data_IF_551347491534
#
_entry.id   IF_551347491534
#
_cell.length_a   1.000
_cell.length_b   1.000
_cell.length_c   1.000
_cell.angle_alpha   90.00
_cell.angle_beta   90.00
_cell.angle_gamma   90.00
#
_symmetry.space_group_name_H-M   'P 1'
#
loop_
_entity.id
_entity.type
_entity.pdbx_description
1 polymer ?
#
# COMPACT_ATOMS: atom_id res chain seq x y z
N UNK A 1 21.92 5.38 27.32
CA UNK A 1 20.87 5.31 26.74
C UNK A 1 19.90 4.58 26.05
N UNK A 2 18.83 5.41 25.83
CA UNK A 2 17.41 4.90 25.47
C UNK A 2 17.87 5.36 23.86
N UNK A 3 17.62 4.51 22.96
CA UNK A 3 17.59 4.49 21.52
C UNK A 3 16.14 5.61 21.49
N UNK A 4 16.59 6.21 19.83
CA UNK A 4 15.60 7.21 19.83
C UNK A 4 14.79 6.58 19.47
N UNK A 5 13.40 7.03 19.77
CA UNK A 5 12.20 6.43 19.52
C UNK A 5 11.95 5.99 17.99
N UNK A 6 12.31 6.47 16.69
CA UNK A 6 12.00 5.73 15.39
C UNK A 6 13.01 4.41 15.47
N UNK A 7 14.15 4.47 16.30
CA UNK A 7 14.78 3.39 16.17
C UNK A 7 14.11 2.23 16.71
N UNK A 8 13.20 2.26 17.65
CA UNK A 8 12.67 1.54 18.21
C UNK A 8 11.17 1.17 17.81
N UNK A 9 10.67 1.75 16.66
CA UNK A 9 9.27 1.38 16.14
C UNK A 9 9.71 0.10 14.82
N UNK A 10 8.48 -0.48 14.76
CA UNK A 10 8.32 -1.45 13.91
C UNK A 10 8.22 -0.15 12.69
N UNK A 11 9.03 0.20 11.89
CA UNK A 11 8.18 0.89 10.70
C UNK A 11 7.95 -0.06 10.05
N UNK A 12 6.54 0.19 9.28
CA UNK A 12 5.39 -0.84 8.21
C UNK A 12 5.24 0.69 7.39
N UNK A 13 5.48 0.07 6.07
CA UNK A 13 4.65 0.98 4.74
C UNK A 13 3.86 -0.31 3.85
N UNK A 14 2.45 0.36 3.85
CA UNK A 14 1.88 -0.73 3.63
C UNK A 14 1.63 -0.67 2.04
N UNK A 15 2.63 0.22 1.10
CA UNK A 15 2.61 0.29 -0.20
C UNK A 15 3.62 1.05 -0.68
N UNK A 16 4.49 0.63 -1.43
CA UNK A 16 5.83 0.92 -2.14
C UNK A 16 6.36 0.51 -3.79
N UNK A 17 5.96 1.20 -5.06
CA UNK A 17 5.76 0.44 -6.24
C UNK A 17 7.84 -0.29 -6.92
N UNK A 18 8.15 -0.13 -5.68
CA UNK A 18 9.81 -0.72 -6.30
C UNK A 18 9.36 -1.80 -7.04
N UNK A 19 8.81 -2.56 -7.24
CA UNK A 19 8.67 -3.99 -7.65
C UNK A 19 8.64 -3.24 -9.00
N UNK A 20 7.88 -2.42 -9.44
CA UNK A 20 7.88 -2.00 -11.00
C UNK A 20 9.17 -1.60 -11.95
N UNK A 21 9.93 -1.17 -10.44
CA UNK A 21 11.14 -0.50 -11.24
C UNK A 21 12.05 -1.66 -11.52
N UNK A 22 12.29 -2.53 -10.45
CA UNK A 22 13.17 -4.27 -10.33
C UNK A 22 13.11 -4.61 -11.27
N UNK A 23 11.68 -5.13 -11.97
CA UNK A 23 10.82 -5.79 -12.49
C UNK A 23 11.19 -5.36 -14.24
N UNK A 24 11.18 -4.28 -14.13
CA UNK A 24 11.86 -3.58 -15.67
C UNK A 24 13.30 -3.72 -15.93
N UNK A 25 14.31 -4.24 -15.14
CA UNK A 25 15.13 -4.93 -15.44
C UNK A 25 15.38 -5.96 -15.70
N UNK A 26 16.30 -6.67 -16.64
CA UNK A 26 17.08 -7.87 -17.11
C UNK A 26 16.73 -8.64 -15.60
N UNK A 27 16.36 -10.02 -16.03
CA UNK A 27 16.21 -10.81 -14.91
C UNK A 27 17.11 -11.35 -13.78
N UNK A 28 18.59 -11.65 -14.72
CA UNK A 28 19.44 -11.94 -13.82
C UNK A 28 19.98 -10.50 -13.02
N UNK A 29 19.59 -9.14 -13.15
CA UNK A 29 19.49 -8.15 -12.26
C UNK A 29 19.19 -7.77 -11.01
N UNK A 30 17.91 -8.22 -11.15
CA UNK A 30 16.45 -8.15 -9.72
C UNK A 30 17.72 -7.97 -8.53
N UNK A 31 17.69 -9.15 -8.31
CA UNK A 31 18.44 -9.30 -6.42
C UNK A 31 19.67 -8.57 -6.50
N UNK A 32 20.34 -7.78 -7.34
CA UNK A 32 21.14 -6.91 -7.09
C UNK A 32 20.92 -5.24 -7.26
N UNK A 33 20.42 -4.99 -8.12
CA UNK A 33 18.91 -4.07 -8.21
C UNK A 33 18.49 -3.00 -7.42
N UNK A 34 17.89 -4.35 -6.28
CA UNK A 34 17.19 -4.18 -5.26
C UNK A 34 18.04 -3.69 -4.11
N UNK A 35 19.38 -4.60 -4.10
CA UNK A 35 20.37 -4.41 -3.18
C UNK A 35 21.22 -2.85 -3.06
N UNK A 36 21.23 -2.67 -4.17
CA UNK A 36 22.02 -1.32 -4.29
C UNK A 36 21.12 -0.25 -4.34
N UNK A 37 19.80 -0.37 -4.31
CA UNK A 37 19.18 1.06 -5.17
C UNK A 37 18.08 1.13 -3.61
N UNK A 38 17.27 0.15 -3.28
CA UNK A 38 16.14 -0.02 -2.47
C UNK A 38 16.64 -0.47 -1.16
N UNK A 39 17.06 -1.02 -0.77
CA UNK A 39 17.93 -1.52 0.57
C UNK A 39 18.04 -0.66 0.96
N UNK A 40 19.12 0.25 0.46
CA UNK A 40 19.21 1.47 1.19
C UNK A 40 18.37 2.58 1.78
N UNK A 41 17.52 2.76 0.94
CA UNK A 41 16.67 3.51 1.81
C UNK A 41 15.81 2.99 2.22
N UNK A 42 15.27 1.60 2.44
CA UNK A 42 14.32 0.93 3.53
C UNK A 42 15.27 0.95 4.47
N UNK A 43 16.53 0.79 4.82
CA UNK A 43 17.02 1.15 5.98
C UNK A 43 17.24 1.98 6.64
N UNK A 44 17.94 3.11 6.00
CA UNK A 44 17.58 4.52 6.03
C UNK A 44 16.42 4.96 6.57
N UNK A 45 15.07 4.87 6.25
CA UNK A 45 13.61 5.07 6.55
C UNK A 45 13.46 3.71 8.06
N UNK A 46 14.27 3.11 8.20
CA UNK A 46 14.01 2.02 9.34
C UNK A 46 12.73 1.07 9.27
N UNK A 47 12.19 0.76 8.18
CA UNK A 47 11.86 0.04 6.94
C UNK A 47 11.54 -1.32 8.16
N UNK A 48 11.05 -2.17 8.91
CA UNK A 48 11.15 -3.19 9.25
C UNK A 48 10.10 -4.18 8.26
N UNK A 49 8.90 -3.56 8.15
CA UNK A 49 7.69 -4.53 7.27
C UNK A 49 7.15 -3.84 5.81
N UNK A 50 7.67 -4.09 5.07
CA UNK A 50 7.10 -3.47 3.87
C UNK A 50 5.66 -4.40 2.70
N UNK A 51 4.90 -3.86 2.36
CA UNK A 51 4.05 -4.17 1.32
C UNK A 51 4.65 -4.34 -0.16
N UNK A 52 5.08 -5.13 -0.84
CA UNK A 52 5.15 -4.73 -2.00
C UNK A 52 3.92 -5.68 -2.74
N UNK A 53 3.09 -4.63 -3.58
CA UNK A 53 2.43 -4.18 -4.91
C UNK A 53 2.36 -4.60 -5.95
N UNK A 54 1.68 -5.66 -6.42
CA UNK A 54 2.05 -6.16 -7.90
C UNK A 54 1.06 -5.18 -8.65
N UNK A 55 1.37 -4.06 -9.61
CA UNK A 55 0.49 -3.20 -9.97
C UNK A 55 1.38 -3.63 -11.70
N UNK A 56 0.14 -3.20 -12.79
CA UNK A 56 0.34 -3.29 -14.10
C UNK A 56 -0.05 -2.42 -14.54
N UNK A 57 0.45 -1.41 -15.54
CA UNK A 57 0.24 -0.62 -16.40
C UNK A 57 -0.90 -0.84 -17.17
N UNK A 58 -1.88 0.24 -17.84
CA UNK A 58 -2.95 0.33 -18.51
C UNK A 58 -2.31 -0.70 -19.88
N UNK A 59 -1.28 -0.10 -20.13
CA UNK A 59 -0.95 -1.12 -21.79
C UNK A 59 -0.65 -2.27 -21.76
N UNK A 60 -0.42 -2.62 -20.34
CA UNK A 60 -0.25 -4.42 -20.69
C UNK A 60 -1.86 -5.23 -20.92
N UNK A 61 -3.00 -4.43 -20.53
CA UNK A 61 -4.55 -4.59 -20.18
C UNK A 61 -4.88 -4.89 -21.36
N UNK A 62 -6.08 -5.97 -21.71
CA UNK A 62 -5.60 -7.04 -20.86
C UNK A 62 -4.77 -8.16 -21.23
N UNK A 63 -4.52 -8.71 -22.50
CA UNK A 63 -3.60 -9.64 -22.71
C UNK A 63 -2.24 -9.90 -21.99
N UNK A 64 -1.44 -9.41 -22.13
CA UNK A 64 -0.18 -8.93 -21.25
C UNK A 64 -0.20 -8.98 -19.99
N UNK A 65 -1.24 -8.74 -19.41
CA UNK A 65 -1.17 -8.53 -18.00
C UNK A 65 -0.90 -9.93 -16.79
N UNK A 66 -1.28 -10.67 -16.89
CA UNK A 66 -0.95 -11.75 -16.42
C UNK A 66 0.16 -12.37 -16.24
N UNK A 67 0.74 -12.15 -17.40
CA UNK A 67 2.17 -12.68 -17.67
C UNK A 67 3.37 -11.72 -16.81
N UNK A 68 2.94 -10.12 -17.17
CA UNK A 68 3.69 -9.25 -15.82
C UNK A 68 3.56 -9.48 -14.44
N UNK A 69 2.45 -9.88 -14.54
CA UNK A 69 1.97 -10.25 -12.46
C UNK A 69 2.42 -11.58 -12.41
N UNK A 70 2.75 -12.93 -13.17
CA UNK A 70 3.15 -13.68 -12.87
C UNK A 70 4.94 -12.99 -12.79
N UNK A 71 5.27 -12.57 -13.61
CA UNK A 71 6.94 -12.00 -13.76
C UNK A 71 7.04 -10.81 -12.35
N UNK A 72 6.20 -10.46 -11.83
CA UNK A 72 6.20 -9.34 -10.50
C UNK A 72 6.25 -10.40 -9.38
N UNK A 73 5.72 -10.99 -9.51
CA UNK A 73 5.54 -12.15 -8.38
C UNK A 73 6.79 -12.80 -8.26
N UNK A 74 7.09 -13.37 -9.51
CA UNK A 74 8.67 -13.73 -9.68
C UNK A 74 9.73 -12.99 -8.77
N UNK A 75 10.28 -11.93 -9.68
CA UNK A 75 11.13 -10.60 -8.89
C UNK A 75 10.79 -10.55 -7.47
N UNK A 76 9.46 -10.44 -6.80
CA UNK A 76 9.52 -10.60 -5.26
C UNK A 76 10.02 -11.75 -4.77
N UNK A 77 9.95 -12.93 -4.91
CA UNK A 77 11.11 -13.89 -4.59
C UNK A 77 12.59 -14.57 -4.98
N UNK A 78 12.39 -13.97 -6.44
CA UNK A 78 14.36 -13.52 -6.71
C UNK A 78 14.85 -12.30 -5.80
N UNK A 79 14.07 -11.48 -5.21
CA UNK A 79 14.82 -10.13 -4.31
C UNK A 79 15.44 -11.25 -2.87
N UNK A 80 13.78 -11.83 -2.33
CA UNK A 80 13.92 -12.32 -1.17
C UNK A 80 15.28 -14.01 -1.52
N UNK A 81 14.99 -14.32 -2.24
CA UNK A 81 16.34 -15.60 -2.39
C UNK A 81 17.92 -14.86 -2.75
N UNK A 82 17.79 -13.79 -3.39
CA UNK A 82 19.23 -13.15 -3.41
C UNK A 82 19.80 -12.32 -2.47
N UNK A 83 18.65 -12.16 -1.54
CA UNK A 83 19.02 -10.87 -0.33
C UNK A 83 18.86 -11.58 0.86
N UNK A 84 19.09 -12.59 1.55
CA UNK A 84 18.48 -13.42 2.89
C UNK A 84 18.96 -12.69 3.70
N UNK A 85 20.19 -12.45 4.13
CA UNK A 85 20.57 -11.63 5.15
C UNK A 85 20.21 -10.42 5.32
N UNK A 86 19.41 -9.92 4.37
CA UNK A 86 18.20 -8.40 4.58
C UNK A 86 17.07 -8.63 4.62
N UNK A 87 16.54 -9.55 3.62
CA UNK A 87 15.14 -9.60 3.28
C UNK A 87 14.40 -10.68 3.43
N UNK A 88 12.55 -11.18 3.87
CA UNK A 88 12.05 -12.13 3.92
C UNK A 88 11.11 -11.47 3.53
N UNK A 89 10.66 -13.01 2.26
CA UNK A 89 9.14 -12.74 2.28
C UNK A 89 7.87 -13.64 2.60
N UNK A 90 7.67 -13.00 3.57
CA UNK A 90 6.37 -13.60 4.72
C UNK A 90 4.89 -13.34 4.33
N UNK A 91 4.39 -15.11 4.52
CA UNK A 91 3.07 -15.22 3.97
C UNK A 91 2.01 -15.45 5.32
N UNK A 92 2.76 -15.32 6.36
CA UNK A 92 2.10 -15.46 7.36
C UNK A 92 2.94 -14.61 8.54
N UNK A 93 1.80 -14.05 9.59
CA UNK A 93 2.02 -13.66 10.84
C UNK A 93 3.23 -14.19 11.88
N UNK A 94 3.46 -15.67 12.09
CA UNK A 94 4.72 -15.98 12.40
C UNK A 94 5.87 -15.94 11.68
N UNK A 95 5.87 -15.88 10.10
CA UNK A 95 6.66 -15.52 9.75
C UNK A 95 7.65 -14.30 9.66
N UNK A 96 6.46 -13.15 9.81
CA UNK A 96 6.96 -11.80 9.96
C UNK A 96 7.78 -11.56 11.55
N UNK A 97 7.40 -12.07 12.52
CA UNK A 97 7.54 -11.83 13.70
C UNK A 97 9.04 -12.83 13.41
N UNK A 98 9.44 -13.60 12.78
CA UNK A 98 10.62 -14.40 12.86
C UNK A 98 11.50 -13.93 12.11
N UNK A 99 10.87 -13.08 10.82
CA UNK A 99 11.98 -12.23 10.07
C UNK A 99 12.22 -11.03 11.06
N UNK A 100 11.18 -10.40 11.58
CA UNK A 100 12.02 -9.24 12.50
C UNK A 100 12.56 -9.58 13.77
N UNK A 101 12.43 -10.86 14.09
CA UNK A 101 13.19 -11.17 15.20
C UNK A 101 14.89 -11.31 15.12
N UNK A 102 14.78 -11.98 13.27
CA UNK A 102 16.41 -12.37 12.79
C UNK A 102 16.79 -10.45 12.52
N UNK A 103 16.53 -9.79 12.57
CA UNK A 103 16.81 -8.30 12.10
C UNK A 103 16.51 -8.12 10.50
N UNK A 104 15.84 -8.77 9.92
CA UNK A 104 15.61 -8.91 8.55
C UNK A 104 14.50 -7.93 8.28
N UNK A 105 14.10 -7.27 6.35
CA UNK A 105 12.77 -6.82 6.23
C UNK A 105 11.97 -7.61 5.96
N UNK A 106 10.65 -7.57 6.53
CA UNK A 106 9.58 -8.53 6.28
C UNK A 106 8.80 -7.72 5.08
N UNK A 107 9.07 -8.52 4.33
CA UNK A 107 8.19 -8.74 2.90
C UNK A 107 7.09 -9.34 2.45
N UNK A 108 6.19 -8.43 2.22
CA UNK A 108 4.64 -9.14 1.77
C UNK A 108 3.89 -9.01 0.41
N UNK A 109 3.99 -10.04 -0.47
CA UNK A 109 2.84 -9.65 -1.47
C UNK A 109 1.72 -8.83 -1.21
N UNK A 110 1.32 -8.15 -2.39
CA UNK A 110 -0.02 -7.37 -2.70
C UNK A 110 -0.19 -7.28 -4.10
N UNK A 111 -2.02 -7.51 -4.38
CA UNK A 111 -2.03 -7.23 -5.96
C UNK A 111 -2.88 -5.85 -5.92
N UNK A 112 -2.50 -5.34 -6.94
CA UNK A 112 -3.31 -3.82 -6.95
C UNK A 112 -4.09 -4.02 -7.93
N UNK A 113 -5.29 -4.13 -7.57
CA UNK A 113 -6.29 -4.10 -8.79
C UNK A 113 -6.13 -5.80 -9.43
N UNK A 114 -6.13 -6.74 -8.82
CA UNK A 114 -5.99 -7.81 -9.21
C UNK A 114 -5.79 -7.59 -11.22
N UNK A 115 -4.07 -7.41 -11.54
CA UNK A 115 -4.29 -7.18 -12.64
C UNK A 115 -4.40 -8.69 -13.53
N UNK A 116 -4.72 -8.92 -14.43
CA UNK A 116 -4.52 -10.19 -15.39
C UNK A 116 -5.18 -10.94 -14.91
N UNK A 117 -6.02 -10.92 -13.72
CA UNK A 117 -7.11 -12.63 -13.41
C UNK A 117 -8.69 -11.87 -13.84
N UNK A 118 -9.10 -10.89 -14.23
CA UNK A 118 -10.16 -10.71 -14.51
C UNK A 118 -11.14 -11.05 -13.57
N UNK A 119 -12.29 -11.36 -14.07
CA UNK A 119 -13.49 -12.18 -13.73
C UNK A 119 -13.22 -13.74 -13.13
N UNK A 120 -11.86 -14.30 -13.41
CA UNK A 120 -11.59 -15.40 -13.16
C UNK A 120 -11.38 -15.93 -11.57
N UNK A 121 -12.14 -15.44 -10.35
CA UNK A 121 -12.19 -15.70 -9.44
C UNK A 121 -11.32 -17.16 -9.03
N UNK A 122 -11.66 -18.15 -9.62
CA UNK A 122 -10.31 -19.69 -9.38
C UNK A 122 -9.39 -19.22 -9.33
N UNK A 123 -8.59 -18.19 -10.26
CA UNK A 123 -7.18 -18.07 -10.26
C UNK A 123 -7.12 -17.20 -9.01
N UNK A 124 -7.79 -16.61 -8.10
CA UNK A 124 -7.47 -15.87 -6.63
C UNK A 124 -6.53 -16.85 -5.97
N UNK A 125 -7.10 -18.25 -6.57
CA UNK A 125 -6.24 -19.22 -4.97
C UNK A 125 -5.01 -19.70 -5.58
N UNK A 126 -4.95 -19.45 -7.18
CA UNK A 126 -3.44 -19.80 -7.41
C UNK A 126 -2.53 -18.59 -7.05
N UNK A 127 -2.69 -17.34 -7.03
CA UNK A 127 -1.97 -15.80 -6.97
C UNK A 127 -1.89 -16.54 -5.12
N UNK A 128 -2.64 -16.54 -4.51
CA UNK A 128 -2.74 -16.72 -3.06
C UNK A 128 -1.65 -17.58 -2.80
N UNK A 129 -1.71 -18.89 -3.36
CA UNK A 129 -0.01 -20.12 -3.52
C UNK A 129 1.13 -20.13 -3.69
N UNK A 130 1.19 -18.27 -4.45
CA UNK A 130 2.26 -17.75 -4.88
C UNK A 130 2.66 -16.96 -4.06
N UNK A 131 2.25 -16.41 -3.06
CA UNK A 131 2.58 -15.67 -2.16
C UNK A 131 2.17 -14.82 -1.60
N UNK A 132 0.80 -14.23 -2.55
CA UNK A 132 -0.10 -12.81 -2.56
C UNK A 132 -1.06 -13.35 -0.97
N UNK A 133 -0.86 -12.00 -0.64
CA UNK A 133 -1.69 -11.85 0.92
C UNK A 133 -2.78 -10.79 1.24
N UNK A 134 -2.73 -9.92 0.31
CA UNK A 134 -3.22 -8.60 0.33
C UNK A 134 -3.86 -8.32 -1.15
N UNK A 135 -5.01 -7.83 -1.70
CA UNK A 135 -5.47 -7.73 -2.84
C UNK A 135 -6.68 -6.30 -2.97
N UNK A 136 -6.67 -5.77 -3.84
CA UNK A 136 -7.13 -4.47 -4.35
C UNK A 136 -7.97 -5.28 -5.81
N UNK A 137 -9.44 -4.96 -6.25
CA UNK A 137 -9.89 -5.70 -7.05
C UNK A 137 -10.46 -4.11 -8.32
N UNK A 138 -10.13 -2.98 -7.94
CA UNK A 138 -9.91 -1.88 -8.93
C UNK A 138 -8.72 -1.17 -8.99
N UNK A 139 -8.44 -0.45 -10.08
CA UNK A 139 -7.41 1.16 -9.95
C UNK A 139 -8.62 2.07 -10.05
N UNK A 140 -8.35 2.91 -10.66
CA UNK A 140 -8.46 4.01 -11.48
C UNK A 140 -10.22 3.93 -12.01
N UNK A 141 -9.69 2.80 -13.05
CA UNK A 141 -10.80 2.66 -14.02
C UNK A 141 -11.65 1.92 -13.41
N UNK A 142 -12.62 1.01 -14.30
CA UNK A 142 -13.32 0.29 -14.47
C UNK A 142 -12.82 -1.46 -14.72
N UNK A 143 -13.25 -2.28 -13.84
CA UNK A 143 -12.64 -3.75 -13.99
C UNK A 143 -13.68 -4.76 -13.85
N UNK A 144 -13.93 -5.79 -14.58
CA UNK A 144 -14.84 -6.71 -14.49
C UNK A 144 -15.49 -6.96 -12.96
N UNK A 145 -14.45 -6.36 -11.75
CA UNK A 145 -14.83 -6.78 -10.49
C UNK A 145 -15.58 -5.52 -9.89
N UNK A 146 -15.41 -4.79 -10.03
CA UNK A 146 -15.52 -3.31 -9.35
C UNK A 146 -15.03 -1.88 -10.13
N UNK A 147 -15.96 -0.46 -9.92
CA UNK A 147 -15.56 0.40 -10.41
C UNK A 147 -14.47 0.93 -9.48
N UNK A 148 -13.79 1.54 -9.82
CA UNK A 148 -12.65 2.24 -9.53
C UNK A 148 -13.08 3.59 -9.18
N UNK A 149 -12.17 4.64 -8.48
CA UNK A 149 -12.50 5.66 -7.88
C UNK A 149 -12.28 6.51 -8.97
N UNK A 150 -12.22 6.37 -10.11
CA UNK A 150 -12.21 7.47 -11.47
C UNK A 150 -13.22 7.20 -11.90
N UNK A 151 -13.86 6.06 -11.47
CA UNK A 151 -15.27 6.05 -12.02
C UNK A 151 -16.74 6.23 -11.03
N UNK A 152 -16.33 7.04 -9.96
CA UNK A 152 -17.53 7.13 -8.53
C UNK A 152 -18.76 7.76 -9.67
N UNK A 153 -18.65 8.29 -10.64
CA UNK A 153 -19.94 8.95 -11.33
C UNK A 153 -21.20 7.89 -11.40
N UNK A 154 -20.43 6.66 -11.39
CA UNK A 154 -21.37 5.86 -12.04
C UNK A 154 -22.22 5.56 -11.33
N UNK A 155 -21.32 5.36 -9.47
CA UNK A 155 -22.44 5.22 -8.43
C UNK A 155 -22.73 3.19 -8.42
N UNK A 156 -21.57 2.73 -9.37
CA UNK A 156 -21.80 1.32 -9.42
C UNK A 156 -20.94 0.46 -8.14
N UNK A 157 -21.19 -0.12 -7.47
CA UNK A 157 -20.65 -1.25 -6.21
C UNK A 157 -20.17 -1.89 -7.41
N UNK A 158 -19.75 -3.74 -6.34
CA UNK A 158 -19.09 -4.60 -6.90
C UNK A 158 -20.31 -5.53 -7.87
N UNK A 159 -19.66 -6.15 -8.69
CA UNK A 159 -20.46 -6.94 -9.78
C UNK A 159 -20.67 -8.06 -8.92
N UNK A 160 -21.12 -8.82 -9.70
CA UNK A 160 -21.71 -10.76 -9.21
C UNK A 160 -19.81 -11.28 -8.97
N UNK A 161 -19.00 -10.82 -9.79
CA UNK A 161 -17.86 -11.64 -10.04
C UNK A 161 -16.95 -10.58 -8.87
N UNK A 162 -17.39 -9.44 -8.55
CA UNK A 162 -16.70 -9.03 -7.26
C UNK A 162 -17.10 -9.29 -6.07
N UNK A 163 -18.47 -9.63 -5.89
CA UNK A 163 -18.86 -10.30 -4.46
C UNK A 163 -18.12 -11.75 -4.22
N UNK A 164 -18.18 -12.70 -5.30
CA UNK A 164 -17.97 -14.01 -5.41
C UNK A 164 -15.86 -13.80 -5.31
N UNK A 165 -15.10 -12.57 -5.79
CA UNK A 165 -13.68 -12.24 -5.57
C UNK A 165 -13.75 -11.91 -3.67
N UNK A 166 -14.16 -11.44 -3.00
CA UNK A 166 -14.94 -10.92 -1.80
C UNK A 166 -14.59 -12.26 -1.14
N UNK A 167 -15.29 -12.68 -1.19
CA UNK A 167 -15.80 -14.30 -0.85
C UNK A 167 -15.04 -15.10 -0.78
N UNK A 168 -14.09 -15.54 -1.90
CA UNK A 168 -13.10 -16.31 -2.00
C UNK A 168 -11.64 -15.89 -1.38
N UNK A 169 -11.46 -14.63 -1.42
CA UNK A 169 -10.38 -13.81 -0.75
C UNK A 169 -10.53 -14.25 0.61
N UNK A 170 -11.82 -13.83 1.55
CA UNK A 170 -11.87 -13.95 3.00
C UNK A 170 -11.85 -15.63 2.98
N UNK A 171 -11.99 -16.32 2.14
CA UNK A 171 -12.39 -18.26 2.26
C UNK A 171 -10.26 -18.22 2.41
N UNK A 172 -9.81 -17.80 1.62
CA UNK A 172 -7.93 -17.75 1.50
C UNK A 172 -7.65 -17.30 2.53
N UNK A 173 -8.13 -16.31 3.08
CA UNK A 173 -7.44 -15.30 4.09
C UNK A 173 -6.55 -14.42 3.48
N UNK A 174 -7.07 -14.27 2.19
CA UNK A 174 -6.26 -13.02 1.61
C UNK A 174 -7.52 -11.36 2.30
N UNK A 175 -6.19 -10.18 2.32
CA UNK A 175 -6.94 -8.74 3.28
C UNK A 175 -7.27 -8.30 1.81
N UNK A 176 -8.58 -7.98 1.80
CA UNK A 176 -8.78 -7.13 0.85
C UNK A 176 -8.63 -5.59 1.22
N UNK A 177 -8.13 -5.36 0.02
CA UNK A 177 -7.46 -3.97 -0.26
C UNK A 177 -8.47 -3.00 -0.52
N UNK A 178 -9.59 -1.98 0.02
CA UNK A 178 -10.54 -1.06 -0.56
C UNK A 178 -9.67 0.47 -1.14
N UNK A 179 -8.35 0.23 -1.33
CA UNK A 179 -7.69 1.34 -2.25
C UNK A 179 -8.21 1.11 -3.28
N UNK A 180 -8.33 2.60 -3.88
CA UNK A 180 -8.95 2.56 -5.19
C UNK A 180 -10.13 2.15 -5.64
N UNK A 181 -11.00 1.65 -4.67
CA UNK A 181 -12.52 1.75 -4.92
C UNK A 181 -12.86 2.92 -5.14
N UNK A 182 -14.34 2.82 -6.02
CA UNK A 182 -15.10 3.78 -6.15
C UNK A 182 -15.96 3.87 -4.47
N UNK A 183 -16.47 5.29 -4.02
CA UNK A 183 -17.41 5.27 -2.80
C UNK A 183 -18.57 4.55 -2.50
N UNK A 184 -19.52 3.87 -3.54
CA UNK A 184 -20.15 2.68 -3.65
C UNK A 184 -19.70 1.62 -3.32
N UNK A 185 -18.26 0.92 -3.91
CA UNK A 185 -17.42 -0.01 -4.30
C UNK A 185 -17.18 -0.40 -2.62
N UNK A 186 -17.02 1.01 -2.21
CA UNK A 186 -16.31 0.91 -0.93
C UNK A 186 -17.41 0.58 0.53
N UNK A 187 -18.82 1.10 0.52
CA UNK A 187 -19.63 0.81 1.27
C UNK A 187 -20.15 -0.66 1.10
N UNK A 188 -20.16 -1.23 -0.35
CA UNK A 188 -20.40 -2.52 -0.66
C UNK A 188 -19.36 -3.71 0.11
N UNK A 189 -18.25 -3.57 -0.04
CA UNK A 189 -17.56 -4.09 0.45
C UNK A 189 -17.99 -4.46 1.92
N UNK A 190 -17.59 -2.82 2.97
CA UNK A 190 -17.73 -2.79 4.33
C UNK A 190 -19.07 -3.28 4.65
N UNK A 191 -20.06 -3.42 3.62
CA UNK A 191 -22.26 -4.16 4.16
C UNK A 191 -21.40 -5.88 4.04
N UNK A 192 -20.93 -6.41 2.93
CA UNK A 192 -20.58 -8.13 2.80
C UNK A 192 -19.43 -8.32 3.41
N UNK A 193 -18.51 -7.40 4.03
CA UNK A 193 -17.19 -8.10 4.50
C UNK A 193 -17.54 -8.68 5.48
N UNK A 194 -17.02 -9.49 5.80
CA UNK A 194 -17.23 -10.55 7.20
C UNK A 194 -15.73 -10.71 8.30
N UNK A 195 -14.74 -10.44 7.53
CA UNK A 195 -13.28 -9.86 8.02
C UNK A 195 -12.64 -8.60 8.36
N UNK A 196 -12.07 -8.08 8.48
CA UNK A 196 -11.29 -6.92 8.64
C UNK A 196 -10.57 -6.77 7.33
N UNK A 197 -11.21 -5.21 6.43
CA UNK A 197 -10.46 -4.92 5.65
C UNK A 197 -9.35 -3.61 5.99
N UNK A 198 -8.89 -3.58 4.79
CA UNK A 198 -7.33 -2.40 4.81
C UNK A 198 -7.82 -1.76 3.65
N UNK A 199 -6.97 -0.46 4.18
CA UNK A 199 -6.56 0.95 3.30
C UNK A 199 -5.21 1.08 2.73
N UNK A 200 -4.71 0.17 2.35
CA UNK A 200 -3.49 0.35 2.57
C UNK A 200 -2.59 1.72 1.96
N UNK A 201 -3.32 2.61 0.96
CA UNK A 201 -2.79 4.18 0.73
C UNK A 201 -4.22 4.84 0.18
N UNK A 202 -4.85 5.45 1.60
CA UNK A 202 -6.04 6.02 1.58
C UNK A 202 -5.82 7.65 2.91
N UNK A 203 -5.97 8.50 2.10
CA UNK A 203 -6.10 9.81 3.11
C UNK A 203 -7.67 10.35 2.94
N UNK A 204 -8.00 11.16 4.70
CA UNK A 204 -9.50 12.06 4.63
C UNK A 204 -9.66 12.66 3.96
N UNK A 205 -10.58 12.63 3.31
CA UNK A 205 -11.75 13.08 2.77
C UNK A 205 -11.59 14.43 3.03
N UNK A 206 -12.41 14.48 4.66
CA UNK A 206 -12.89 15.40 5.09
C UNK A 206 -11.54 16.93 4.63
N UNK A 207 -10.37 16.66 5.18
CA UNK A 207 -9.19 17.35 4.43
C UNK A 207 -8.89 17.39 3.14
N UNK A 208 -8.94 16.84 2.28
CA UNK A 208 -8.89 17.21 0.79
C UNK A 208 -9.84 16.09 0.21
N UNK A 209 -10.79 16.89 -0.53
CA UNK A 209 -12.28 16.47 -1.69
C UNK A 209 -11.74 15.75 -2.57
N UNK A 210 -11.18 14.50 -2.41
CA UNK A 210 -10.67 13.91 -3.34
C UNK A 210 -11.26 12.31 -3.29
N UNK A 211 -11.79 11.77 -4.77
CA UNK A 211 -12.41 10.99 -5.02
C UNK A 211 -11.59 9.44 -4.47
N UNK A 212 -10.02 9.56 -4.27
CA UNK A 212 -9.56 8.50 -3.32
C UNK A 212 -9.63 8.24 -2.39
N UNK A 213 -9.80 9.66 -1.60
CA UNK A 213 -9.87 9.91 0.07
C UNK A 213 -11.07 9.45 0.75
N UNK A 214 -11.09 8.50 2.24
CA UNK A 214 -11.97 7.94 2.75
C UNK A 214 -12.55 9.26 3.55
N UNK A 215 -14.19 8.90 3.27
CA UNK A 215 -15.26 9.58 4.12
C UNK A 215 -15.19 9.32 5.79
N UNK A 216 -15.40 10.30 6.39
CA UNK A 216 -15.10 10.05 7.88
C UNK A 216 -16.24 8.61 8.24
N UNK A 217 -17.17 8.51 7.25
CA UNK A 217 -17.95 7.49 7.51
C UNK A 217 -17.77 5.96 7.10
N UNK A 218 -16.28 5.91 6.21
CA UNK A 218 -15.99 5.15 5.82
C UNK A 218 -15.18 5.01 6.35
N UNK A 219 -14.14 6.07 7.17
CA UNK A 219 -13.17 5.42 8.05
C UNK A 219 -13.21 4.98 9.60
N UNK A 220 -14.52 5.21 10.34
CA UNK A 220 -15.50 4.62 11.09
C UNK A 220 -15.86 3.14 10.55
N UNK A 221 -16.22 3.05 9.57
CA UNK A 221 -16.79 1.83 9.25
C UNK A 221 -15.75 0.77 9.21
N UNK A 222 -14.84 1.05 8.04
CA UNK A 222 -13.21 0.42 8.38
C UNK A 222 -12.70 -0.16 9.73
N UNK A 223 -12.74 0.97 10.53
CA UNK A 223 -12.10 0.64 11.91
C UNK A 223 -13.24 -0.69 12.73
N UNK A 224 -14.26 0.16 12.86
CA UNK A 224 -15.86 -0.97 12.75
C UNK A 224 -15.37 -2.63 12.64
N UNK A 225 -14.90 -2.57 11.32
CA UNK A 225 -14.27 -4.14 11.15
C UNK A 225 -13.31 -4.79 11.86
N UNK A 226 -12.43 -3.73 12.35
CA UNK A 226 -11.03 -4.19 13.33
C UNK A 226 -10.03 -4.03 11.91
N UNK A 227 -10.02 -3.09 11.15
CA UNK A 227 -9.68 -3.17 9.89
C UNK A 227 -7.88 -1.72 10.05
N UNK A 228 -7.31 -1.18 8.99
CA UNK A 228 -6.51 -0.50 9.04
C UNK A 228 -6.61 0.38 8.14
N UNK A 229 -6.24 1.60 8.29
CA UNK A 229 -6.60 3.28 7.37
C UNK A 229 -4.58 3.15 7.33
N UNK A 230 -3.70 3.17 6.01
CA UNK A 230 -2.80 3.60 5.66
C UNK A 230 -2.98 4.82 4.87
N UNK A 231 -1.86 5.95 5.77
CA UNK A 231 -2.09 7.20 5.14
C UNK A 231 -1.35 7.47 4.02
N UNK A 232 -1.66 7.56 2.72
CA UNK A 232 -1.06 8.04 1.71
C UNK A 232 -0.48 9.48 1.42
N UNK A 233 0.54 9.49 1.08
CA UNK A 233 1.92 10.81 1.00
C UNK A 233 2.09 11.67 -0.58
N UNK A 234 0.90 11.47 -1.36
CA UNK A 234 0.95 11.69 -2.61
C UNK A 234 0.16 13.72 -2.60
N UNK A 235 1.06 14.41 -2.95
CA UNK A 235 -0.31 16.04 -2.76
C UNK A 235 -1.36 15.83 -3.15
N UNK A 236 -1.68 15.50 -4.05
CA UNK A 236 -3.03 15.53 -4.79
C UNK A 236 -3.73 15.00 -3.77
N UNK A 237 -3.52 14.08 -2.79
CA UNK A 237 -4.47 12.96 -1.57
C UNK A 237 -4.34 13.97 -0.40
N UNK A 238 -3.13 15.00 -0.24
CA UNK A 238 -3.54 15.86 1.02
C UNK A 238 -3.82 17.14 1.00
N UNK A 239 -3.69 17.83 -0.26
CA UNK A 239 -3.83 19.10 -0.35
C UNK A 239 -4.59 19.60 -1.65
N UNK A 240 -5.24 20.73 -1.72
CA UNK A 240 -5.33 21.26 -3.05
C UNK A 240 -4.48 21.54 -3.78
N UNK A 241 -3.39 21.94 -3.13
CA UNK A 241 -2.37 23.09 -3.52
C UNK A 241 -0.91 22.36 -3.17
N UNK A 242 0.52 22.57 -3.97
CA UNK A 242 1.37 21.63 -2.92
C UNK A 242 0.90 21.61 -1.58
N UNK A 243 0.81 20.15 -1.23
CA UNK A 243 1.00 19.91 0.37
C UNK A 243 1.91 19.95 0.90
N UNK A 244 2.60 20.29 2.64
CA UNK A 244 3.00 20.39 3.11
C UNK A 244 3.31 19.10 4.10
N UNK A 245 4.01 19.39 4.87
CA UNK A 245 4.28 18.68 6.07
C UNK A 245 3.53 18.30 6.93
N UNK A 246 2.85 19.77 7.24
CA UNK A 246 1.89 19.94 8.24
C UNK A 246 0.50 19.19 7.54
N UNK A 247 -0.03 19.06 6.42
CA UNK A 247 -1.10 18.56 5.99
C UNK A 247 -1.10 17.18 5.82
N UNK A 248 0.30 16.58 5.21
CA UNK A 248 0.51 15.33 6.15
C UNK A 248 0.15 14.80 7.66
N UNK A 249 0.66 15.82 8.09
CA UNK A 249 0.31 14.99 9.87
C UNK A 249 -0.77 15.81 10.25
N UNK A 250 -1.49 16.38 9.91
CA UNK A 250 -3.11 16.59 9.37
C UNK A 250 -3.83 16.04 9.41
N UNK A 251 -3.66 14.41 7.85
CA UNK A 251 -4.42 13.63 7.86
C UNK A 251 -3.94 12.51 9.02
N UNK A 252 -2.84 12.55 9.53
CA UNK A 252 -2.90 11.09 10.34
C UNK A 252 -3.83 11.80 11.72
N UNK A 253 -3.75 12.71 12.10
CA UNK A 253 -4.34 13.21 13.50
C UNK A 253 -5.73 13.46 13.27
N UNK A 254 -6.18 13.56 12.19
CA UNK A 254 -8.29 13.35 11.60
C UNK A 254 -8.25 11.83 11.27
N UNK A 255 -7.41 11.21 10.55
CA UNK A 255 -7.93 9.48 11.00
C UNK A 255 -7.72 8.94 12.39
N UNK A 256 -6.53 8.82 13.15
CA UNK A 256 -6.71 8.99 14.58
C UNK A 256 -7.82 9.28 15.14
N UNK A 257 -8.35 10.86 15.01
CA UNK A 257 -9.50 11.41 15.88
C UNK A 257 -10.64 10.77 15.50
N UNK A 258 -11.44 10.21 14.15
CA UNK A 258 -12.01 9.39 13.48
C UNK A 258 -12.14 7.87 13.66
N UNK A 259 -11.32 7.25 13.69
CA UNK A 259 -11.12 6.00 13.35
C UNK A 259 -10.43 5.69 14.74
N UNK A 260 -9.41 6.13 15.07
CA UNK A 260 -9.07 5.67 16.86
C UNK A 260 -7.75 4.96 16.42
N UNK A 261 -6.54 6.08 16.90
CA UNK A 261 -5.19 5.30 16.95
C UNK A 261 -5.04 4.03 16.84
N UNK A 262 -5.57 3.29 16.80
CA UNK A 262 -5.04 1.59 16.70
C UNK A 262 -5.55 1.12 15.42
N UNK A 263 -6.45 1.71 14.50
CA UNK A 263 -6.13 1.95 13.04
C UNK A 263 -5.93 2.40 11.92
N UNK A 264 -4.48 3.53 12.59
CA UNK A 264 -4.17 4.05 11.55
C UNK A 264 -2.61 3.66 11.37
N UNK A 265 -1.94 3.88 10.41
CA UNK A 265 -0.56 3.23 9.42
C UNK A 265 -0.51 4.28 8.20
N UNK A 266 0.86 3.84 7.68
CA UNK A 266 1.80 4.19 6.73
C UNK A 266 1.59 3.65 5.60
N UNK A 267 1.14 4.29 4.47
CA UNK A 267 0.94 4.08 3.33
C UNK A 267 1.64 4.61 2.50
N UNK A 268 2.90 5.15 2.18
CA UNK A 268 3.27 6.11 1.77
C UNK A 268 3.24 6.65 0.00
N UNK A 269 3.01 5.13 -0.73
CA UNK A 269 2.69 5.23 -2.12
C UNK A 269 3.91 5.19 -2.88
N UNK A 270 5.28 5.47 -1.99
CA UNK A 270 6.75 5.45 -3.18
C UNK A 270 6.79 5.34 -4.35
N UNK A 271 5.87 6.03 -5.56
CA UNK A 271 6.15 5.71 -6.91
C UNK A 271 7.21 6.80 -7.51
N UNK A 272 7.30 8.14 -7.12
CA UNK A 272 8.59 8.95 -8.08
C UNK A 272 9.75 8.50 -8.06
N UNK A 273 10.54 7.46 -7.27
CA UNK A 273 11.56 6.85 -7.82
C UNK A 273 11.30 5.92 -8.66
N UNK A 274 10.58 5.58 -8.70
CA UNK A 274 10.08 4.36 -9.75
C UNK A 274 9.69 4.81 -11.14
N UNK A 275 9.29 5.63 -10.90
CA UNK A 275 8.89 7.06 -12.59
C UNK A 275 10.06 7.42 -12.87
N UNK A 276 10.84 8.31 -11.84
CA UNK A 276 12.09 8.84 -12.48
C UNK A 276 12.94 7.44 -13.13
N UNK A 277 13.21 6.51 -12.42
CA UNK A 277 13.52 5.33 -13.40
C UNK A 277 13.53 4.69 -14.67
N UNK A 278 11.73 4.70 -14.81
CA UNK A 278 11.45 4.45 -16.04
C UNK A 278 10.91 5.15 -17.01
N UNK A 279 10.84 6.44 -16.74
CA UNK A 279 10.45 7.41 -17.40
C UNK A 279 11.77 7.97 -18.15
N UNK A 280 11.46 8.12 -19.57
CA UNK A 280 12.51 8.70 -20.05
C UNK A 280 12.73 10.40 -19.85
N UNK A 281 14.21 10.59 -19.71
CA UNK A 281 14.25 12.00 -19.36
C UNK A 281 13.86 13.23 -20.36
N UNK A 282 13.01 13.11 -21.62
CA UNK A 282 12.06 13.94 -22.29
C UNK A 282 10.65 13.88 -21.93
N UNK A 283 10.60 13.29 -21.12
CA UNK A 283 8.97 12.72 -20.52
C UNK A 283 8.76 13.81 -19.13
N UNK A 284 9.44 14.29 -18.14
CA UNK A 284 9.40 14.65 -17.11
C UNK A 284 9.31 16.18 -16.62
N UNK A 285 8.50 16.92 -17.66
CA UNK A 285 8.60 18.45 -16.94
C UNK A 285 6.73 18.59 -17.52
N UNK A 286 6.38 18.46 -16.51
CA UNK A 286 4.92 19.13 -16.46
C UNK A 286 3.87 18.62 -17.31
N UNK A 287 3.63 16.84 -17.29
CA UNK A 287 2.38 16.43 -17.56
C UNK A 287 1.84 15.58 -16.44
N UNK A 288 1.15 16.09 -15.79
CA UNK A 288 0.33 15.46 -15.20
C UNK A 288 -0.56 14.46 -16.05
N UNK A 289 -0.53 12.62 -15.37
CA UNK A 289 -0.98 12.21 -16.46
C UNK A 289 -2.58 12.45 -16.52
N UNK A 290 -2.78 11.69 -17.55
CA UNK A 290 -4.65 12.01 -17.85
C UNK A 290 -5.30 11.61 -17.07
N UNK A 291 -4.94 11.34 -15.66
CA UNK A 291 -5.51 11.28 -13.97
C UNK A 291 -5.42 12.00 -13.29
N UNK A 292 -4.69 13.33 -13.56
CA UNK A 292 -4.46 14.42 -12.83
C UNK A 292 -3.50 14.45 -11.78
N UNK A 293 -2.72 13.49 -12.01
CA UNK A 293 -2.03 13.58 -10.36
C UNK A 293 -0.12 13.34 -11.21
N UNK A 294 0.17 14.42 -10.22
CA UNK A 294 1.91 14.56 -10.18
C UNK A 294 2.59 13.04 -9.81
N UNK A 295 2.27 12.36 -10.35
CA UNK A 295 3.26 11.61 -10.26
C UNK A 295 4.93 12.05 -9.09
N UNK A 296 5.66 12.83 -9.45
CA UNK A 296 7.07 13.44 -8.77
C UNK A 296 6.17 14.12 -7.49
N UNK A 297 4.86 14.14 -7.10
CA UNK A 297 4.44 15.11 -6.00
C UNK A 297 4.56 14.86 -4.74
N UNK A 298 5.54 14.94 -4.23
CA UNK A 298 5.38 14.11 -2.83
C UNK A 298 5.64 15.68 -1.78
N UNK A 299 5.19 15.45 -0.39
CA UNK A 299 5.60 16.40 0.42
C UNK A 299 7.57 16.34 0.76
N UNK A 300 7.76 17.45 0.83
CA UNK A 300 9.46 17.55 1.03
C UNK A 300 10.22 16.90 2.23
N UNK A 301 11.29 16.28 1.52
CA UNK A 301 11.98 15.42 2.33
C UNK A 301 11.11 13.70 2.43
N UNK A 302 9.89 13.53 1.87
CA UNK A 302 9.49 11.86 2.04
C UNK A 302 9.04 11.68 0.77
N UNK A 303 9.83 12.00 -0.43
CA UNK A 303 9.88 10.99 -1.48
C UNK A 303 10.31 9.90 -1.50
N UNK A 304 10.84 9.29 -0.32
CA UNK A 304 10.97 7.93 -0.78
C UNK A 304 11.14 7.55 1.06
N UNK A 305 10.82 6.47 0.98
CA UNK A 305 11.15 5.94 2.42
C UNK A 305 12.43 6.26 3.26
N UNK A 306 13.20 6.82 2.87
CA UNK A 306 14.33 7.59 3.40
C UNK A 306 13.95 8.69 4.59
N UNK A 307 12.93 8.90 4.04
CA UNK A 307 11.94 10.19 4.87
C UNK A 307 11.29 9.78 6.00
N UNK A 308 10.69 8.72 6.33
CA UNK A 308 10.02 8.28 7.14
C UNK A 308 10.08 8.72 8.81
N UNK A 309 11.18 8.87 9.23
CA UNK A 309 12.03 9.67 10.42
C UNK A 309 11.28 10.89 10.68
N UNK A 310 11.34 11.45 10.12
CA UNK A 310 10.59 12.78 9.58
C UNK A 310 9.33 12.80 10.14
N UNK A 311 8.41 11.63 9.65
CA UNK A 311 7.00 11.25 10.34
C UNK A 311 6.98 11.11 11.87
N UNK A 312 7.91 10.40 12.37
CA UNK A 312 8.40 10.23 14.11
C UNK A 312 8.21 11.01 14.74
N UNK A 313 9.27 12.45 14.26
CA UNK A 313 9.19 13.58 14.73
C UNK A 313 8.62 14.49 14.77
N UNK A 314 7.85 14.57 13.70
CA UNK A 314 6.11 15.42 13.09
C UNK A 314 5.75 15.37 14.22
N UNK A 315 5.17 13.66 14.06
CA UNK A 315 4.15 13.27 15.03
C UNK A 315 4.54 13.39 17.02
N UNK A 316 5.12 13.50 17.42
CA UNK A 316 5.78 13.56 18.43
C UNK A 316 5.84 15.07 18.77
N UNK A 317 6.27 16.23 17.86
CA UNK A 317 6.06 17.45 17.53
C UNK A 317 4.43 17.96 18.17
N UNK A 318 3.80 17.27 17.46
CA UNK A 318 2.51 17.83 17.40
C UNK A 318 1.98 16.93 18.70
N UNK A 319 2.50 16.77 19.50
CA UNK A 319 2.06 16.04 20.87
C UNK A 319 1.64 14.94 21.27
N UNK A 320 1.32 13.92 20.15
CA UNK A 320 1.20 12.57 20.29
C UNK A 320 2.37 11.83 21.22
N UNK A 321 1.65 10.74 21.97
CA UNK A 321 2.44 10.26 22.65
C UNK A 321 3.01 9.16 22.21
N UNK A 322 4.32 8.92 23.00
CA UNK A 322 4.98 7.72 22.08
C UNK A 322 4.86 6.40 21.69
N UNK A 323 3.96 6.17 22.75
CA UNK A 323 3.34 4.84 22.47
C UNK A 323 2.12 4.69 21.41
N UNK A 324 1.94 5.70 20.99
CA UNK A 324 0.78 6.35 19.56
C UNK A 324 1.50 6.04 18.46
N UNK A 325 2.65 7.18 18.97
CA UNK A 325 3.48 7.14 17.40
C UNK A 325 4.18 5.97 16.98
N UNK A 326 4.88 5.01 18.32
CA UNK A 326 4.56 3.61 17.95
C UNK A 326 3.96 3.00 16.89
N UNK A 327 2.57 2.89 17.52
CA UNK A 327 1.30 2.31 17.04
C UNK A 327 1.32 2.64 15.05
N UNK A 328 1.09 3.78 15.14
CA UNK A 328 0.80 4.64 13.99
C UNK A 328 2.39 3.98 12.68
N UNK A 329 3.50 4.18 13.32
CA UNK A 329 4.63 4.13 12.68
C UNK A 329 4.87 2.67 11.99
N UNK A 330 4.13 1.62 12.66
CA UNK A 330 3.69 -0.20 12.17
C UNK A 330 3.38 -1.02 13.18
N UNK A 331 2.90 -0.81 14.73
CA UNK A 331 2.66 -1.50 15.61
C UNK A 331 1.35 -2.00 15.15
N UNK A 332 0.53 -0.89 14.90
CA UNK A 332 -0.59 -1.87 14.36
C UNK A 332 -0.70 -2.32 13.40
N UNK A 333 0.38 -2.13 12.30
CA UNK A 333 0.27 -2.68 10.62
C UNK A 333 0.84 -4.43 11.19
N UNK A 334 1.58 -4.25 12.15
CA UNK A 334 2.07 -5.65 12.75
C UNK A 334 1.19 -6.43 13.27
N UNK A 335 0.04 -5.63 14.02
CA UNK A 335 -0.97 -6.59 14.87
C UNK A 335 -1.54 -6.85 14.01
N UNK A 336 -2.04 -6.10 13.10
CA UNK A 336 -2.69 -6.62 11.97
C UNK A 336 -3.11 -7.76 11.61
N UNK A 337 -1.70 -7.69 11.11
CA UNK A 337 -0.65 -8.81 10.11
C UNK A 337 -1.04 -9.79 10.75
N UNK A 338 -0.38 -10.03 11.70
CA UNK A 338 -0.48 -10.92 12.90
C UNK A 338 -1.90 -11.51 13.35
N UNK A 339 -3.09 -10.99 13.14
CA UNK A 339 -4.13 -11.34 13.57
C UNK A 339 -4.89 -11.89 11.99
N UNK A 340 -4.63 -11.20 10.86
CA UNK A 340 -4.99 -11.64 9.55
C UNK A 340 -4.20 -12.55 9.36
N UNK A 341 -3.03 -13.09 9.03
CA UNK A 341 -2.25 -13.86 8.46
C UNK A 341 -2.19 -15.52 9.49
N UNK A 342 -2.48 -15.45 10.08
CA UNK A 342 -2.32 -16.38 11.36
C UNK A 342 -1.07 -16.64 11.84
#
# INVERSE_FOLDING_TARGET
MTLPLHQQAIVADAHNDLLMAVAARPHEQWAEFFRRQWLPQLRAGGVRLQVLPVFIDDEFRPEGALRQTLRMIECAHVIAEGNPDAVRLCSTGAEIDAALADGLIALVLALESMPGLDASVELISTVHRLGVRIASIAHWGRTPLADGSGEDATGSGLTSDGVAALAEMERLGIIFDISHLGATGVAHVLELATKPVMATHSSARALRDHHRNLTDEQLRAVAATGGIICVNFFHAFLSETKATFDDLLDHFEHIAAVAGIDHVGIGADFVREVMLDLTPPWCCEGDANSRGVDPFGYVEGLEGPAGLPLVTEGLLKRGLAEDDVLKIMGGNMHRFFKERLG
#
